data_IF_954685978764
#
_entry.id   IF_954685978764
#
_cell.length_a   1.000
_cell.length_b   1.000
_cell.length_c   1.000
_cell.angle_alpha   90.00
_cell.angle_beta   90.00
_cell.angle_gamma   90.00
#
_symmetry.space_group_name_H-M   'P 1'
#
loop_
_entity.id
_entity.type
_entity.pdbx_description
1 polymer ?
#
# COMPACT_ATOMS: atom_id res chain seq x y z
N UNK A 1 5.75 6.53 8.56
CA UNK A 1 4.45 5.52 7.76
C UNK A 1 5.30 3.66 7.11
N UNK A 2 6.20 3.80 6.95
CA UNK A 2 6.63 2.03 6.60
C UNK A 2 5.99 1.62 8.54
N UNK A 3 5.93 1.66 9.22
CA UNK A 3 5.50 0.89 10.29
C UNK A 3 4.16 0.34 9.71
N UNK A 4 3.59 1.79 10.08
CA UNK A 4 2.38 1.56 9.73
C UNK A 4 1.52 1.26 8.69
N UNK A 5 1.96 0.91 7.39
CA UNK A 5 1.98 0.29 6.38
C UNK A 5 1.87 -1.25 6.68
N UNK A 6 3.20 -1.79 7.46
CA UNK A 6 3.34 -3.41 7.93
C UNK A 6 2.08 -3.42 8.90
N UNK A 7 2.27 -3.15 9.91
CA UNK A 7 0.88 -3.18 10.57
C UNK A 7 -0.38 -3.65 10.35
N UNK A 8 -0.75 -2.37 9.16
CA UNK A 8 -2.28 -2.58 8.08
C UNK A 8 -1.98 -3.60 7.35
N UNK A 9 -0.87 -3.96 6.78
CA UNK A 9 -0.48 -5.04 5.98
C UNK A 9 -0.40 -6.38 6.81
N UNK A 10 -0.31 -6.54 8.13
CA UNK A 10 -0.65 -7.80 8.45
C UNK A 10 -1.57 -7.94 9.04
N UNK A 11 -2.49 -6.79 9.36
CA UNK A 11 -3.73 -7.22 9.60
C UNK A 11 -4.52 -7.38 8.52
N UNK A 12 -4.69 -6.96 7.19
CA UNK A 12 -5.40 -7.38 6.16
C UNK A 12 -4.96 -8.63 5.74
N UNK A 13 -3.61 -9.21 5.38
CA UNK A 13 -3.23 -10.67 5.61
C UNK A 13 -3.91 -11.46 6.28
N UNK A 14 -4.77 -10.94 7.15
CA UNK A 14 -5.59 -12.28 8.45
C UNK A 14 -6.51 -11.70 8.50
N UNK A 15 -7.15 -10.93 8.16
CA UNK A 15 -8.40 -10.62 7.80
C UNK A 15 -9.49 -10.44 6.89
N UNK A 16 -8.37 -10.05 6.11
CA UNK A 16 -9.17 -10.16 4.35
C UNK A 16 -10.00 -9.64 4.08
N UNK A 17 -10.25 -7.84 4.80
CA UNK A 17 -11.30 -7.49 4.69
C UNK A 17 -11.35 -5.97 3.82
N UNK A 18 -12.43 -5.32 3.57
CA UNK A 18 -12.54 -4.23 2.98
C UNK A 18 -12.12 -3.16 3.96
N UNK A 19 -12.56 -3.08 5.49
CA UNK A 19 -12.02 -1.60 5.89
C UNK A 19 -10.61 -2.15 6.22
N UNK A 20 -10.05 -3.16 6.17
CA UNK A 20 -8.32 -3.17 6.69
C UNK A 20 -7.96 -3.38 5.25
N UNK A 21 -8.19 -3.17 3.85
CA UNK A 21 -7.79 -2.92 2.35
C UNK A 21 -7.97 -1.08 2.40
N UNK A 22 -9.04 -0.65 2.49
CA UNK A 22 -9.63 0.90 2.84
C UNK A 22 -8.10 1.80 3.72
N UNK A 23 -7.91 0.73 4.63
CA UNK A 23 -6.83 1.59 5.16
C UNK A 23 -5.56 1.33 4.91
N UNK A 24 -5.13 0.74 4.48
CA UNK A 24 -4.19 0.72 3.48
C UNK A 24 -4.03 1.73 2.05
N UNK A 25 -4.69 1.25 1.33
CA UNK A 25 -5.17 2.47 0.24
C UNK A 25 -5.12 4.05 1.03
N UNK A 26 -5.77 4.52 2.28
CA UNK A 26 -5.40 5.80 2.85
C UNK A 26 -4.27 5.98 3.19
N UNK A 27 -3.52 4.97 3.89
CA UNK A 27 -1.83 5.10 3.88
C UNK A 27 -1.24 5.47 2.93
N UNK A 28 -1.31 4.67 2.08
CA UNK A 28 -0.42 4.88 1.08
C UNK A 28 -0.76 6.16 0.11
N UNK A 29 -1.91 6.42 -0.39
CA UNK A 29 -2.31 7.73 -0.39
C UNK A 29 -1.74 8.90 0.19
N UNK A 30 -1.67 8.83 1.19
CA UNK A 30 -0.71 9.88 1.91
C UNK A 30 1.08 9.82 2.02
N UNK A 31 1.12 8.80 1.21
CA UNK A 31 2.74 8.72 1.07
C UNK A 31 2.88 9.83 -0.16
N UNK A 32 2.36 9.80 -1.45
CA UNK A 32 1.97 10.00 -2.47
C UNK A 32 2.20 11.83 -2.84
N UNK A 33 2.05 12.42 -1.34
CA UNK A 33 2.14 13.90 -0.69
C UNK A 33 3.30 14.55 -1.31
N UNK A 34 3.54 14.98 -2.59
CA UNK A 34 4.34 15.77 -2.91
C UNK A 34 5.79 16.64 -1.91
N UNK A 35 5.22 16.75 -0.96
CA UNK A 35 6.23 17.52 0.14
C UNK A 35 7.43 16.07 0.98
N UNK A 36 7.20 14.76 0.59
CA UNK A 36 7.96 14.11 1.00
C UNK A 36 9.16 13.59 0.32
N UNK A 37 9.68 14.24 -0.66
CA UNK A 37 10.87 13.89 -1.53
C UNK A 37 11.01 12.64 -1.75
N UNK A 38 10.26 11.87 -2.25
CA UNK A 38 10.33 10.42 -2.20
C UNK A 38 10.97 10.36 -3.89
N UNK A 39 11.73 9.04 -4.30
CA UNK A 39 12.12 8.95 -5.04
C UNK A 39 10.90 8.16 -6.22
N UNK A 40 11.38 8.15 -7.85
CA UNK A 40 10.58 7.89 -8.95
C UNK A 40 10.53 6.28 -8.63
N UNK A 41 11.03 5.26 -8.08
CA UNK A 41 10.77 4.30 -7.65
C UNK A 41 10.08 3.68 -6.72
N UNK A 42 9.67 4.77 -5.15
CA UNK A 42 9.20 4.88 -4.32
C UNK A 42 7.57 5.10 -4.96
N UNK A 43 7.40 6.01 -5.78
CA UNK A 43 6.02 6.52 -6.29
C UNK A 43 5.71 5.61 -7.15
N UNK A 44 6.53 5.09 -8.29
CA UNK A 44 5.86 4.06 -8.78
C UNK A 44 5.40 3.10 -8.11
N UNK A 45 6.10 2.55 -7.21
CA UNK A 45 5.21 1.32 -6.13
C UNK A 45 4.29 1.70 -5.45
N UNK A 46 4.05 3.25 -5.19
CA UNK A 46 2.95 3.88 -4.58
C UNK A 46 1.70 3.74 -5.83
N UNK A 47 1.96 4.06 -6.97
CA UNK A 47 0.57 4.00 -7.63
C UNK A 47 0.69 2.89 -8.43
N UNK A 48 1.57 1.91 -8.43
CA UNK A 48 1.00 0.26 -8.67
C UNK A 48 0.16 -0.12 -7.64
N UNK A 49 0.29 0.31 -6.26
CA UNK A 49 0.10 -0.24 -4.85
C UNK A 49 -1.96 0.11 -5.28
N UNK A 50 -1.88 1.50 -5.38
CA UNK A 50 -3.24 2.59 -5.57
C UNK A 50 -3.84 1.49 -6.63
N UNK A 51 -3.45 1.39 -7.56
CA UNK A 51 -4.38 0.33 -8.58
C UNK A 51 -4.87 -0.77 -8.11
N UNK A 52 -3.87 -1.20 -7.50
CA UNK A 52 -4.42 -2.85 -7.06
C UNK A 52 -5.07 -2.83 -5.83
N UNK A 53 -5.38 -2.18 -5.33
CA UNK A 53 -6.00 -1.84 -4.21
C UNK A 53 -7.36 -1.35 -4.85
N UNK A 54 -7.77 -0.46 -5.74
CA UNK A 54 -9.02 0.25 -6.04
C UNK A 54 -9.57 -1.06 -7.12
N UNK A 55 -8.80 -2.04 -7.36
CA UNK A 55 -9.58 -3.04 -8.09
C UNK A 55 -10.56 -3.81 -7.63
N UNK A 56 -11.48 -3.93 -7.76
CA UNK A 56 -12.98 -4.68 -7.38
C UNK A 56 -12.65 -6.32 -7.10
N UNK A 57 -11.53 -6.89 -8.32
CA UNK A 57 -11.26 -8.09 -8.47
C UNK A 57 -9.53 -8.15 -7.69
N UNK A 58 -9.43 -7.62 -6.61
CA UNK A 58 -8.22 -7.69 -6.08
C UNK A 58 -8.02 -9.14 -5.99
N UNK A 59 -6.93 -9.78 -6.21
CA UNK A 59 -6.49 -11.12 -5.90
C UNK A 59 -5.71 -10.25 -4.29
N UNK A 60 -6.03 -11.07 -3.49
CA UNK A 60 -5.46 -10.91 -1.89
C UNK A 60 -3.73 -10.54 -2.05
N UNK A 61 -3.17 -12.03 -2.78
CA UNK A 61 -1.95 -11.92 -3.18
C UNK A 61 -1.02 -10.92 -3.93
N UNK A 62 -2.24 -10.46 -4.92
CA UNK A 62 -1.44 -9.30 -5.60
C UNK A 62 -1.43 -7.97 -4.68
N UNK A 63 -2.75 -7.54 -3.99
CA UNK A 63 -2.54 -6.75 -2.57
C UNK A 63 -1.42 -6.52 -1.78
N UNK A 64 -1.51 -7.85 -1.59
CA UNK A 64 0.17 -7.86 -0.58
C UNK A 64 1.23 -7.69 -1.09
N UNK A 65 1.58 -8.26 -2.14
CA UNK A 65 2.90 -8.05 -3.09
C UNK A 65 3.06 -6.91 -3.12
N UNK A 66 1.87 -5.64 -4.02
CA UNK A 66 2.43 -4.42 -4.30
C UNK A 66 2.34 -3.37 -3.15
N UNK A 67 1.75 -3.89 -2.03
CA UNK A 67 1.52 -3.32 -0.58
C UNK A 67 3.08 -3.27 -0.14
N UNK A 68 3.80 -4.36 0.23
CA UNK A 68 5.48 -5.28 0.34
C UNK A 68 6.63 -4.21 -0.45
N UNK A 69 5.95 -3.76 -1.78
CA UNK A 69 6.69 -3.37 -2.63
C UNK A 69 7.17 -1.84 -2.17
N UNK A 70 5.69 -0.98 -2.27
CA UNK A 70 6.00 -0.07 -1.14
C UNK A 70 6.87 0.29 0.35
N UNK A 71 6.34 -0.82 1.22
CA UNK A 71 7.07 -1.07 2.65
C UNK A 71 8.75 -0.81 1.75
N UNK A 72 9.33 -1.49 1.12
CA UNK A 72 10.70 -2.29 0.75
C UNK A 72 11.03 -1.01 -0.19
N UNK A 73 10.26 0.03 -0.67
CA UNK A 73 10.97 1.49 -1.16
C UNK A 73 10.45 2.54 -0.40
N UNK A 74 10.12 2.47 0.94
CA UNK A 74 10.07 3.22 1.94
C UNK A 74 11.53 3.19 2.83
N UNK A 75 12.14 3.95 2.44
CA UNK A 75 13.49 4.12 3.20
C UNK A 75 13.54 4.59 4.64
#
# INVERSE_FOLDING_TARGET
MKDTLKSQLESYKRDNTESSKEELYNTINSISSPTLGYDSSTLNAVEEAKKTLTTRIGNKSEIVKSVENVISSLK
#
